data_IF_686717130162
#
_entry.id   IF_686717130162
#
_cell.length_a   1.000
_cell.length_b   1.000
_cell.length_c   1.000
_cell.angle_alpha   90.00
_cell.angle_beta   90.00
_cell.angle_gamma   90.00
#
_symmetry.space_group_name_H-M   'P 1'
#
loop_
_entity.id
_entity.type
_entity.pdbx_description
1 polymer ?
#
# COMPACT_ATOMS: atom_id res chain seq x y z
N UNK A 1 -18.81 -0.73 -12.62
CA UNK A 1 -18.62 -0.70 -11.27
C UNK A 1 -17.27 -1.06 -10.87
N UNK A 2 -16.82 -2.12 -11.56
CA UNK A 2 -15.15 -2.30 -11.52
C UNK A 2 -14.47 -1.10 -11.88
N UNK A 3 -14.97 -0.62 -13.15
CA UNK A 3 -13.81 0.61 -13.59
C UNK A 3 -13.78 1.94 -12.51
N UNK A 4 -14.78 2.17 -11.99
CA UNK A 4 -14.99 3.16 -11.10
C UNK A 4 -14.12 2.91 -9.67
N UNK A 5 -14.39 1.68 -9.21
CA UNK A 5 -13.54 1.48 -7.91
C UNK A 5 -12.19 2.00 -8.63
N UNK A 6 -11.56 1.52 -9.73
CA UNK A 6 -10.56 1.30 -10.15
C UNK A 6 -9.90 2.53 -10.33
N UNK A 7 -10.77 3.52 -10.65
CA UNK A 7 -10.71 4.96 -10.64
C UNK A 7 -10.31 5.88 -9.71
N UNK A 8 -11.14 5.37 -8.63
CA UNK A 8 -10.94 5.95 -7.08
C UNK A 8 -9.75 5.03 -6.59
N UNK A 9 -9.66 4.17 -6.59
CA UNK A 9 -7.93 3.57 -6.23
C UNK A 9 -7.12 4.52 -6.72
N UNK A 10 -7.24 4.12 -8.45
CA UNK A 10 -5.72 5.27 -8.68
C UNK A 10 -5.52 6.65 -8.34
N UNK A 11 -7.21 7.27 -8.13
CA UNK A 11 -6.97 8.94 -7.59
C UNK A 11 -6.04 8.76 -6.69
N UNK A 12 -6.51 7.73 -5.31
CA UNK A 12 -6.37 7.66 -3.87
C UNK A 12 -4.80 7.49 -4.26
N UNK A 13 -4.09 6.33 -4.95
CA UNK A 13 -2.95 6.58 -5.15
C UNK A 13 -1.77 7.44 -5.78
N UNK A 14 -2.52 8.06 -6.77
CA UNK A 14 -2.16 9.53 -7.21
C UNK A 14 -1.94 10.77 -6.12
N UNK A 15 -2.48 10.54 -5.19
CA UNK A 15 -2.56 11.51 -3.60
C UNK A 15 -2.29 10.51 -2.42
N UNK A 16 -1.72 9.54 -2.62
CA UNK A 16 -1.17 8.67 -1.37
C UNK A 16 0.03 9.63 -0.98
N UNK A 17 0.93 10.35 -1.27
CA UNK A 17 1.85 11.06 -1.31
C UNK A 17 1.77 11.59 0.13
N UNK A 18 0.71 12.63 0.00
CA UNK A 18 0.10 13.47 0.75
C UNK A 18 -0.87 13.13 1.92
N UNK A 19 -1.70 11.44 1.92
CA UNK A 19 -2.20 11.35 2.95
C UNK A 19 -0.85 10.16 3.81
N UNK A 20 -0.18 9.24 3.20
CA UNK A 20 0.75 8.50 3.90
C UNK A 20 2.13 10.07 3.85
N UNK A 21 2.20 11.11 4.44
CA UNK A 21 2.91 11.80 4.65
C UNK A 21 3.44 11.91 5.75
N UNK A 22 2.68 11.12 6.75
CA UNK A 22 3.17 10.75 8.32
C UNK A 22 4.50 10.70 9.18
N UNK A 23 5.03 11.33 10.26
CA UNK A 23 6.38 10.91 10.04
C UNK A 23 6.90 9.80 10.79
N UNK A 24 6.16 8.97 11.02
CA UNK A 24 6.29 7.42 11.03
C UNK A 24 6.48 6.58 10.06
N UNK A 25 5.72 7.32 8.84
CA UNK A 25 5.95 6.66 7.23
C UNK A 25 7.35 7.04 6.69
N UNK A 26 8.02 8.17 7.01
CA UNK A 26 8.32 8.51 6.82
C UNK A 26 10.36 7.73 7.55
N UNK A 27 9.49 7.62 8.80
CA UNK A 27 11.46 7.22 9.58
C UNK A 27 11.17 5.25 9.17
N UNK A 28 10.14 5.01 8.97
CA UNK A 28 10.25 3.51 8.59
C UNK A 28 10.74 3.65 6.87
N UNK A 29 10.29 4.23 5.82
CA UNK A 29 11.01 4.09 4.63
C UNK A 29 12.84 4.48 5.06
N UNK A 30 13.38 5.30 5.89
CA UNK A 30 14.53 5.35 6.21
C UNK A 30 15.40 4.67 6.58
N UNK A 31 14.50 3.84 7.35
CA UNK A 31 15.02 3.08 8.09
C UNK A 31 15.23 1.40 7.34
N UNK A 32 13.81 1.26 6.63
CA UNK A 32 13.92 0.27 5.08
C UNK A 32 15.19 0.68 4.50
N UNK A 33 15.30 1.55 4.07
CA UNK A 33 16.15 1.78 2.52
C UNK A 33 17.35 1.75 3.53
N UNK A 34 17.78 1.78 3.99
CA UNK A 34 19.08 2.04 5.31
C UNK A 34 19.37 0.18 5.32
N UNK A 35 18.84 -0.38 5.18
CA UNK A 35 18.95 -1.84 5.56
C UNK A 35 19.05 -2.33 4.69
N UNK A 36 18.17 -2.32 3.60
CA UNK A 36 18.65 -2.55 2.34
C UNK A 36 19.61 -2.08 1.35
N UNK A 37 20.31 -1.19 1.62
CA UNK A 37 21.74 -0.61 1.28
C UNK A 37 22.30 -1.47 1.75
N UNK A 38 22.36 -1.81 3.52
CA UNK A 38 23.64 -2.63 3.96
C UNK A 38 23.18 -4.22 3.33
N UNK A 39 22.43 -4.75 2.78
CA UNK A 39 22.11 -5.97 2.38
C UNK A 39 22.38 -6.15 1.80
N UNK A 40 22.44 -5.47 0.27
CA UNK A 40 23.37 -4.85 -0.98
C UNK A 40 24.45 -4.77 -1.21
N UNK A 41 25.40 -4.76 -0.01
CA UNK A 41 26.60 -4.60 0.01
C UNK A 41 27.33 -5.97 0.85
N UNK A 42 26.42 -6.51 1.62
CA UNK A 42 27.44 -7.52 2.39
C UNK A 42 26.88 -9.23 2.00
N UNK A 43 25.32 -9.46 1.37
CA UNK A 43 25.52 -10.51 0.71
C UNK A 43 26.29 -11.20 -0.75
N UNK A 44 25.90 -11.99 -0.61
CA UNK A 44 26.32 -12.87 -1.79
C UNK A 44 25.16 -12.39 -2.91
N UNK A 45 25.70 -13.51 -4.35
CA UNK A 45 25.12 -12.99 -5.26
C UNK A 45 23.65 -13.78 -5.53
N UNK A 46 23.57 -14.85 -4.78
CA UNK A 46 22.63 -16.00 -4.77
C UNK A 46 21.51 -15.65 -3.48
N UNK A 47 22.57 -15.20 -2.54
CA UNK A 47 21.35 -14.38 -1.18
C UNK A 47 20.70 -13.10 -2.10
N UNK A 48 21.39 -11.96 -1.98
CA UNK A 48 21.05 -10.85 -3.36
C UNK A 48 20.04 -11.26 -4.30
N UNK A 49 20.58 -12.34 -5.49
CA UNK A 49 18.54 -12.74 -6.24
C UNK A 49 17.61 -12.75 -4.97
N UNK A 50 17.51 -13.71 -3.91
CA UNK A 50 16.58 -14.45 -3.42
C UNK A 50 16.13 -12.97 -3.18
N UNK A 51 16.95 -12.04 -2.42
CA UNK A 51 16.23 -10.55 -1.79
C UNK A 51 15.56 -9.85 -2.91
N UNK A 52 16.11 -9.97 -4.15
CA UNK A 52 15.42 -8.99 -5.04
C UNK A 52 13.78 -9.94 -5.87
N UNK A 53 13.88 -11.32 -5.55
CA UNK A 53 13.04 -12.00 -5.76
C UNK A 53 11.74 -11.83 -4.94
N UNK A 54 12.06 -11.93 -3.86
CA UNK A 54 11.29 -11.67 -2.45
C UNK A 54 10.33 -10.03 -2.26
N UNK A 55 11.56 -9.28 -2.83
CA UNK A 55 11.04 -7.80 -2.99
C UNK A 55 9.83 -7.78 -4.09
N UNK A 56 10.18 -8.51 -5.22
CA UNK A 56 8.96 -7.65 -6.08
C UNK A 56 7.62 -8.90 -5.81
N UNK A 57 8.06 -9.74 -5.08
CA UNK A 57 6.50 -10.41 -4.72
C UNK A 57 6.19 -9.93 -3.54
N UNK A 58 6.46 -9.76 -2.73
CA UNK A 58 6.08 -8.47 -1.77
C UNK A 58 5.73 -7.59 -2.10
N UNK A 59 5.52 -6.57 -2.94
CA UNK A 59 4.74 -5.54 -4.18
C UNK A 59 4.27 -6.06 -4.71
N UNK A 60 3.63 -6.84 -5.36
CA UNK A 60 2.65 -7.94 -5.85
C UNK A 60 1.43 -7.70 -4.91
N UNK A 61 1.84 -8.31 -3.28
CA UNK A 61 1.11 -8.73 -2.26
C UNK A 61 0.40 -7.70 -1.67
N UNK A 62 1.69 -6.63 -1.67
CA UNK A 62 1.10 -5.41 -0.81
C UNK A 62 0.43 -4.38 -1.70
N UNK A 63 0.61 -4.66 -3.20
CA UNK A 63 -0.72 -3.99 -3.82
C UNK A 63 -2.34 -4.49 -4.23
N UNK A 64 -2.11 -5.55 -3.95
CA UNK A 64 -3.05 -6.80 -4.00
C UNK A 64 -3.85 -6.60 -2.28
N UNK A 65 -3.10 -6.53 -1.16
CA UNK A 65 -3.96 -5.81 -0.18
C UNK A 65 -4.32 -4.47 0.23
N UNK A 66 -3.42 -3.55 -0.20
CA UNK A 66 -3.75 -2.34 -0.43
C UNK A 66 -5.38 -2.29 -1.35
N UNK A 67 -5.32 -2.34 -2.59
CA UNK A 67 -6.58 -2.82 -3.13
C UNK A 67 -7.62 -3.08 -2.45
N UNK A 68 -7.77 -4.46 -1.75
CA UNK A 68 -8.76 -4.55 -0.81
C UNK A 68 -8.80 -4.07 0.18
N UNK A 69 -8.05 -3.78 1.01
CA UNK A 69 -8.39 -3.09 1.99
C UNK A 69 -9.33 -1.53 1.47
N UNK A 70 -8.82 -0.95 0.44
CA UNK A 70 -9.66 0.65 -0.40
C UNK A 70 -11.18 -0.13 -0.81
N UNK A 71 -11.34 -1.27 -1.44
CA UNK A 71 -12.70 -1.86 -1.37
C UNK A 71 -13.34 -1.95 -0.38
N UNK A 72 -12.42 -2.76 0.44
CA UNK A 72 -13.75 -2.60 2.23
C UNK A 72 -14.20 -1.52 2.61
N UNK A 73 -12.88 -0.93 2.37
CA UNK A 73 -12.89 0.72 3.24
C UNK A 73 -13.68 1.43 2.45
N UNK A 74 -14.52 1.77 1.56
CA UNK A 74 -15.21 2.23 0.57
C UNK A 74 -16.22 1.45 0.84
N UNK A 75 -17.02 -0.02 0.62
CA UNK A 75 -17.92 -0.60 0.95
C UNK A 75 -18.34 -0.07 2.11
N UNK A 76 -17.49 0.32 3.43
CA UNK A 76 -17.87 0.46 4.92
C UNK A 76 -18.51 1.56 4.85
N UNK A 77 -17.81 2.74 4.05
CA UNK A 77 -18.03 3.98 3.88
C UNK A 77 -19.03 4.12 3.31
N UNK A 78 -20.01 3.49 2.48
CA UNK A 78 -21.29 3.41 1.56
C UNK A 78 -22.33 2.97 2.49
N UNK A 79 -22.03 1.70 3.19
CA UNK A 79 -22.95 1.23 4.05
C UNK A 79 -23.30 2.35 5.16
N UNK A 80 -22.42 3.21 5.27
CA UNK A 80 -22.45 3.84 6.80
C UNK A 80 -23.46 5.49 6.78
N UNK A 81 -23.10 5.29 5.65
CA UNK A 81 -23.54 7.20 4.61
C UNK A 81 -25.14 6.36 3.78
N UNK A 82 -25.70 5.06 4.20
CA UNK A 82 -26.75 4.87 3.80
C UNK A 82 -27.71 4.84 5.33
N UNK A 83 -26.81 4.07 6.46
CA UNK A 83 -27.40 3.95 7.61
C UNK A 83 -27.80 5.44 7.95
N UNK A 84 -26.93 6.49 7.91
CA UNK A 84 -27.01 8.27 7.91
C UNK A 84 -28.51 8.75 7.35
N UNK A 85 -28.96 7.83 6.57
CA UNK A 85 -29.96 8.28 5.46
C UNK A 85 -31.65 7.82 6.05
N UNK A 86 -31.21 6.69 6.91
CA UNK A 86 -32.67 6.56 7.27
C UNK A 86 -33.31 7.16 8.04
N UNK A 87 -34.76 7.48 8.10
CA UNK A 87 -35.62 8.08 8.78
C UNK A 87 -35.81 7.32 10.24
N UNK A 88 -35.81 8.32 11.42
CA UNK A 88 -35.87 7.56 12.56
C UNK A 88 -37.59 6.64 13.22
#
# INVERSE_FOLDING_TARGET
MSSLIESLYQYAEEHASVLCSGREVRDNRVFRDRHLAWLRAHLDAESLRHLEEYREHQLLVDEDEARSLFRFSLSMGVQLGALRQLPE
#
